data_IF_107132264379
#
_entry.id   IF_107132264379
#
_cell.length_a   1.000
_cell.length_b   1.000
_cell.length_c   1.000
_cell.angle_alpha   90.00
_cell.angle_beta   90.00
_cell.angle_gamma   90.00
#
_symmetry.space_group_name_H-M   'P 1'
#
loop_
_entity.id
_entity.type
_entity.pdbx_description
1 polymer ?
#
# COMPACT_ATOMS: atom_id res chain seq x y z
N UNK A 1 32.23 -15.50 12.41
CA UNK A 1 31.03 -16.42 11.84
C UNK A 1 29.37 -14.94 11.61
N UNK A 2 29.16 -14.95 10.58
CA UNK A 2 28.40 -13.69 9.94
C UNK A 2 27.08 -14.05 10.20
N UNK A 3 26.34 -12.71 10.92
CA UNK A 3 25.14 -12.37 11.24
C UNK A 3 24.09 -13.32 10.80
N UNK A 4 22.94 -13.86 10.63
CA UNK A 4 21.79 -14.71 10.12
C UNK A 4 20.65 -13.81 10.12
N UNK A 5 20.58 -12.54 11.24
CA UNK A 5 19.37 -12.08 11.38
C UNK A 5 18.85 -11.18 10.51
N UNK A 6 19.37 -10.72 9.16
CA UNK A 6 18.94 -9.86 8.79
C UNK A 6 17.99 -9.85 7.27
N UNK A 7 17.90 -11.28 7.35
CA UNK A 7 17.26 -11.35 6.02
C UNK A 7 15.73 -12.07 6.35
N UNK A 8 15.12 -12.24 7.67
CA UNK A 8 13.72 -12.05 8.23
C UNK A 8 12.70 -10.66 7.72
N UNK A 9 13.39 -9.81 8.05
CA UNK A 9 13.16 -8.35 8.24
C UNK A 9 12.67 -7.99 7.17
N UNK A 10 14.06 -8.29 5.71
CA UNK A 10 13.52 -7.70 5.02
C UNK A 10 12.68 -8.07 3.84
N UNK A 11 12.54 -9.81 4.10
CA UNK A 11 10.93 -10.62 3.32
C UNK A 11 9.95 -10.44 3.70
N UNK A 12 9.60 -9.54 5.16
CA UNK A 12 8.48 -9.69 5.93
C UNK A 12 8.05 -7.87 5.29
N UNK A 13 8.69 -7.37 5.06
CA UNK A 13 8.86 -5.60 4.65
C UNK A 13 8.67 -6.02 3.12
N UNK A 14 9.07 -6.73 2.08
CA UNK A 14 8.25 -6.80 0.90
C UNK A 14 7.33 -7.72 1.14
N UNK A 15 6.97 -8.66 1.73
CA UNK A 15 5.28 -9.35 2.09
C UNK A 15 4.68 -8.48 2.38
N UNK A 16 4.79 -7.46 3.48
CA UNK A 16 3.79 -6.48 3.50
C UNK A 16 3.56 -5.35 2.48
N UNK A 17 4.45 -4.91 1.21
CA UNK A 17 4.78 -4.08 0.33
C UNK A 17 3.93 -4.88 -0.68
N UNK A 18 3.92 -6.10 -0.75
CA UNK A 18 2.68 -6.62 -1.77
C UNK A 18 1.72 -6.65 -1.44
N UNK A 19 1.08 -7.17 -0.25
CA UNK A 19 -0.14 -6.96 0.31
C UNK A 19 -0.93 -5.76 0.20
N UNK A 20 -0.01 -4.24 0.40
CA UNK A 20 -0.45 -2.98 0.45
C UNK A 20 -0.67 -2.20 -0.76
N UNK A 21 0.41 -3.05 -2.01
CA UNK A 21 0.31 -2.83 -3.27
C UNK A 21 -1.24 -3.57 -3.99
N UNK A 22 -1.19 -4.42 -3.65
CA UNK A 22 -2.47 -5.53 -3.80
C UNK A 22 -4.25 -4.80 -3.61
N UNK A 23 -3.59 -4.19 -2.41
CA UNK A 23 -5.00 -3.57 -1.40
C UNK A 23 -5.18 -2.07 -2.16
N UNK A 24 -4.18 -1.59 -2.55
CA UNK A 24 -4.50 0.01 -3.34
C UNK A 24 -4.78 -0.80 -4.79
N UNK A 25 -4.68 -1.80 -5.19
CA UNK A 25 -5.11 -1.49 -6.70
C UNK A 25 -6.73 -2.24 -6.40
N UNK A 26 -7.15 -3.22 -5.60
CA UNK A 26 -8.10 -3.28 -4.91
C UNK A 26 -8.91 -2.19 -4.86
N UNK A 27 -8.70 -0.99 -3.98
CA UNK A 27 -9.22 0.46 -3.82
C UNK A 27 -9.09 1.12 -4.69
N UNK A 28 -8.68 1.16 -5.66
CA UNK A 28 -8.84 1.73 -7.61
C UNK A 28 -9.79 1.31 -8.32
N UNK A 29 -9.95 -0.39 -8.15
CA UNK A 29 -10.84 -1.22 -8.82
C UNK A 29 -12.29 -0.85 -8.36
N UNK A 30 -12.16 -0.39 -6.77
CA UNK A 30 -13.80 -0.29 -5.94
C UNK A 30 -13.80 1.45 -6.42
N UNK A 31 -12.92 2.35 -6.30
CA UNK A 31 -13.09 3.65 -6.97
C UNK A 31 -13.48 4.05 -7.90
N UNK A 32 -13.00 3.11 -9.17
CA UNK A 32 -13.49 3.14 -10.75
C UNK A 32 -14.97 2.72 -10.97
N UNK A 33 -15.17 1.61 -10.10
CA UNK A 33 -16.59 1.07 -10.23
C UNK A 33 -17.85 2.19 -9.06
N UNK A 34 -17.58 2.64 -8.28
CA UNK A 34 -18.25 3.92 -8.27
C UNK A 34 -18.04 5.37 -8.48
N UNK A 35 -17.66 5.48 -9.72
CA UNK A 35 -17.51 6.50 -10.83
C UNK A 35 -18.30 6.46 -11.97
N UNK A 36 -18.92 4.71 -12.02
CA UNK A 36 -19.86 4.76 -13.00
C UNK A 36 -20.94 5.10 -12.91
N UNK A 37 -21.34 5.56 -14.41
CA UNK A 37 -22.68 6.35 -14.57
C UNK A 37 -23.82 5.33 -14.34
N UNK A 38 -25.02 6.09 -13.55
CA UNK A 38 -26.35 5.89 -13.42
C UNK A 38 -26.28 5.51 -11.74
N UNK A 39 -25.01 5.45 -11.11
CA UNK A 39 -25.16 5.13 -9.64
C UNK A 39 -24.86 6.60 -8.94
N UNK A 40 -25.62 6.57 -7.74
CA UNK A 40 -25.58 7.82 -6.56
C UNK A 40 -24.10 7.35 -6.29
N UNK A 41 -23.23 8.70 -6.51
CA UNK A 41 -21.72 8.55 -5.54
C UNK A 41 -22.36 9.20 -3.90
N UNK A 42 -22.15 7.98 -2.94
CA UNK A 42 -21.86 8.24 -1.84
C UNK A 42 -20.15 8.94 -1.96
N UNK A 43 -20.68 10.21 -1.54
CA UNK A 43 -19.35 11.78 -1.08
C UNK A 43 -18.51 11.40 0.09
N UNK A 44 -19.25 10.57 1.06
CA UNK A 44 -18.84 10.16 2.57
C UNK A 44 -17.92 9.06 2.31
N UNK A 45 -18.02 8.05 1.43
CA UNK A 45 -17.15 6.76 1.12
C UNK A 45 -16.15 7.16 0.48
N UNK A 46 -16.46 8.19 -0.76
CA UNK A 46 -15.39 8.79 -1.51
C UNK A 46 -14.30 9.05 -1.32
N UNK A 47 -14.89 10.38 -0.06
CA UNK A 47 -13.71 10.55 0.93
C UNK A 47 -12.57 9.61 1.76
N UNK A 48 -13.71 8.37 2.02
CA UNK A 48 -12.78 7.63 2.97
C UNK A 48 -11.76 7.03 1.97
N UNK A 49 -12.47 6.43 0.80
CA UNK A 49 -11.60 5.64 -0.45
C UNK A 49 -10.19 6.79 -0.36
N UNK A 50 -10.81 8.16 -0.76
CA UNK A 50 -9.10 8.77 -0.95
C UNK A 50 -8.60 8.99 0.04
N UNK A 51 -8.76 9.31 1.22
CA UNK A 51 -8.35 9.08 2.77
C UNK A 51 -7.30 7.80 2.95
N UNK A 52 -7.83 6.76 2.35
CA UNK A 52 -7.04 5.13 3.06
C UNK A 52 -6.41 4.99 1.67
N UNK A 53 -6.34 5.84 0.08
CA UNK A 53 -5.58 5.47 -0.78
C UNK A 53 -4.34 6.76 -0.39
N UNK A 54 -4.61 7.59 0.07
CA UNK A 54 -3.22 8.25 0.38
C UNK A 54 -2.51 8.11 0.96
N UNK A 55 -2.93 7.51 2.55
CA UNK A 55 -2.51 6.52 3.61
C UNK A 55 -2.02 5.58 2.89
N UNK A 56 -2.73 4.61 1.80
CA UNK A 56 -1.35 3.39 1.52
C UNK A 56 -0.29 3.91 0.79
N UNK A 57 -0.86 4.63 -0.03
CA UNK A 57 0.35 5.33 -0.98
C UNK A 57 1.73 5.90 0.21
N UNK A 58 1.30 6.36 1.03
CA UNK A 58 2.55 7.08 1.88
C UNK A 58 2.96 5.56 2.63
N UNK A 59 2.35 4.95 3.66
CA UNK A 59 3.08 3.30 3.99
C UNK A 59 4.10 2.79 3.11
N UNK A 60 3.31 2.54 1.68
CA UNK A 60 4.10 2.06 0.44
C UNK A 60 5.42 2.92 0.56
N UNK A 61 5.43 3.79 0.30
CA UNK A 61 6.88 4.68 0.05
C UNK A 61 7.43 4.56 1.55
N UNK A 62 6.97 5.15 2.69
CA UNK A 62 7.87 4.77 3.52
C UNK A 62 8.69 3.17 3.80
N UNK A 63 7.72 1.97 3.63
CA UNK A 63 8.28 0.81 3.23
C UNK A 63 9.25 0.49 2.37
N UNK A 64 9.23 1.02 1.36
CA UNK A 64 10.28 1.12 0.21
C UNK A 64 11.69 1.44 0.44
N UNK A 65 10.99 3.11 1.32
CA UNK A 65 12.68 3.96 2.04
C UNK A 65 13.40 2.88 3.07
N UNK A 66 12.18 2.51 4.02
CA UNK A 66 13.28 1.31 4.82
C UNK A 66 13.89 0.28 3.99
N UNK A 67 12.87 -0.32 3.25
CA UNK A 67 13.68 -1.79 2.29
C UNK A 67 15.00 -0.91 1.85
N UNK A 68 14.73 -0.22 0.98
CA UNK A 68 16.02 0.61 0.14
C UNK A 68 17.30 1.18 1.45
N UNK A 69 16.99 2.12 2.81
CA UNK A 69 17.93 1.80 3.00
C UNK A 69 18.70 0.44 4.10
N UNK A 70 17.89 -0.20 4.18
CA UNK A 70 18.43 -1.88 4.56
C UNK A 70 19.31 -2.60 3.51
N UNK A 71 18.75 -2.42 2.61
CA UNK A 71 20.20 -2.78 1.21
C UNK A 71 21.25 -2.43 1.13
N UNK A 72 21.22 -0.86 1.40
CA UNK A 72 22.55 0.06 1.40
C UNK A 72 23.56 -0.09 2.69
N UNK A 73 23.10 -0.09 3.84
CA UNK A 73 23.44 -0.44 5.22
C UNK A 73 24.03 -1.34 5.64
#
# INVERSE_FOLDING_TARGET
MISFTTLGDTDDLRAQLGAYEAEHRALDAALAEMHAPGRPVDLMALQHMKKKKLWLRDTIQRLRSALIDDIIA
#
